data_IF_486991777075
#
_entry.id   IF_486991777075
#
_cell.length_a   1.000
_cell.length_b   1.000
_cell.length_c   1.000
_cell.angle_alpha   90.00
_cell.angle_beta   90.00
_cell.angle_gamma   90.00
#
_symmetry.space_group_name_H-M   'P 1'
#
loop_
_entity.id
_entity.type
_entity.pdbx_description
1 polymer ?
#
# COMPACT_ATOMS: atom_id res chain seq x y z
N UNK A 1 -10.10 10.41 46.88
CA UNK A 1 -9.85 9.33 46.09
C UNK A 1 -10.53 9.62 44.73
N UNK A 2 -9.67 8.82 43.62
CA UNK A 2 -9.59 8.97 42.67
C UNK A 2 -10.83 7.91 41.97
N UNK A 3 -11.99 8.42 41.00
CA UNK A 3 -12.65 7.43 40.25
C UNK A 3 -12.65 8.29 38.70
N UNK A 4 -11.33 7.77 38.10
CA UNK A 4 -11.30 8.27 36.18
C UNK A 4 -12.79 6.86 35.56
N UNK A 5 -13.79 7.32 35.04
CA UNK A 5 -14.40 6.30 34.88
C UNK A 5 -13.44 7.02 32.89
N UNK A 6 -13.59 5.66 32.59
CA UNK A 6 -13.07 5.48 31.33
C UNK A 6 -14.02 4.50 30.66
N UNK A 7 -15.06 4.70 29.59
CA UNK A 7 -15.94 3.99 29.03
C UNK A 7 -16.36 4.57 27.37
N UNK A 8 -15.56 4.70 26.73
CA UNK A 8 -15.77 4.13 25.26
C UNK A 8 -16.33 5.29 24.22
N UNK A 9 -16.00 5.45 23.28
CA UNK A 9 -16.41 6.26 21.75
C UNK A 9 -17.36 5.33 21.19
N UNK A 10 -18.60 5.05 21.28
CA UNK A 10 -19.76 4.58 20.88
C UNK A 10 -19.97 4.25 19.37
N UNK A 11 -19.34 2.93 19.07
CA UNK A 11 -19.51 3.10 17.39
C UNK A 11 -21.25 3.00 17.12
N UNK A 12 -21.69 3.55 16.64
CA UNK A 12 -22.93 3.68 16.19
C UNK A 12 -23.00 3.13 14.99
N UNK A 13 -23.68 1.22 15.65
CA UNK A 13 -24.55 0.67 14.07
C UNK A 13 -25.41 1.09 13.65
N UNK A 14 -25.19 1.58 12.06
CA UNK A 14 -26.18 1.93 11.36
C UNK A 14 -27.23 0.52 11.25
N UNK A 15 -28.25 0.27 11.11
CA UNK A 15 -29.11 -1.05 10.94
C UNK A 15 -29.38 -0.92 9.07
N UNK A 16 -29.41 -3.09 9.53
CA UNK A 16 -29.12 -3.53 8.07
C UNK A 16 -30.64 -3.23 7.47
N UNK A 17 -30.54 -2.64 6.23
CA UNK A 17 -31.05 -2.69 5.36
C UNK A 17 -29.97 -3.60 4.01
N UNK A 18 -30.73 -3.94 2.98
CA UNK A 18 -30.21 -5.00 2.36
C UNK A 18 -29.35 -4.43 1.10
N UNK A 19 -27.83 -3.79 1.55
CA UNK A 19 -26.78 -3.44 1.33
C UNK A 19 -26.15 -4.89 0.35
N UNK A 20 -26.69 -4.66 -0.98
CA UNK A 20 -25.71 -5.79 -1.79
C UNK A 20 -24.65 -5.34 -0.92
N UNK A 21 -23.11 -6.08 -0.99
CA UNK A 21 -22.04 -6.13 -0.81
C UNK A 21 -21.18 -4.94 -1.47
N UNK A 22 -20.47 -3.88 -0.94
CA UNK A 22 -19.89 -3.03 -1.33
C UNK A 22 -19.35 -3.52 -2.97
N UNK A 23 -19.49 -3.26 -3.98
CA UNK A 23 -19.13 -3.17 -5.70
C UNK A 23 -17.66 -2.58 -6.15
N UNK A 24 -17.08 -2.46 -5.00
CA UNK A 24 -15.32 -1.27 -5.56
C UNK A 24 -15.29 -1.69 -4.25
N UNK A 25 -13.91 -0.31 -4.73
CA UNK A 25 -12.53 -0.71 -3.88
C UNK A 25 -12.56 -1.07 -2.05
N UNK A 26 -13.37 -0.71 -1.79
CA UNK A 26 -14.22 -1.04 -0.51
C UNK A 26 -14.20 -2.46 -0.01
N UNK A 27 -15.02 -3.20 -0.67
CA UNK A 27 -15.05 -4.62 -0.44
C UNK A 27 -13.81 -5.40 -1.02
N UNK A 28 -13.14 -4.63 -2.20
CA UNK A 28 -11.78 -5.75 -2.25
C UNK A 28 -11.02 -5.31 -1.07
N UNK A 29 -11.06 -4.42 -0.18
CA UNK A 29 -10.30 -4.13 1.30
C UNK A 29 -10.87 -4.92 2.61
N UNK A 30 -12.17 -5.29 2.84
CA UNK A 30 -13.03 -5.88 3.65
C UNK A 30 -12.29 -7.90 3.32
N UNK A 31 -12.51 -8.08 2.08
CA UNK A 31 -11.88 -9.05 1.32
C UNK A 31 -9.98 -9.55 1.91
N UNK A 32 -9.37 -8.68 1.36
CA UNK A 32 -7.97 -8.98 2.09
C UNK A 32 -8.01 -8.59 3.29
N UNK A 33 -8.24 -8.03 3.93
CA UNK A 33 -8.09 -8.05 5.77
C UNK A 33 -8.41 -8.99 6.19
N UNK A 34 -9.23 -9.71 5.26
CA UNK A 34 -9.54 -11.28 6.45
C UNK A 34 -8.89 -12.07 5.86
N UNK A 35 -7.80 -11.86 4.33
CA UNK A 35 -7.01 -13.19 4.01
C UNK A 35 -5.70 -12.53 5.14
N UNK A 36 -5.68 -11.49 5.62
CA UNK A 36 -4.59 -11.12 6.64
C UNK A 36 -5.03 -11.41 7.70
N UNK A 37 -6.18 -11.75 8.47
CA UNK A 37 -6.86 -12.08 9.96
C UNK A 37 -6.28 -13.84 9.86
N UNK A 38 -6.52 -14.47 8.58
CA UNK A 38 -6.16 -15.52 8.64
C UNK A 38 -5.17 -16.21 8.50
N UNK A 39 -3.70 -15.40 7.71
CA UNK A 39 -2.15 -15.53 7.87
C UNK A 39 -1.54 -14.17 7.94
N UNK A 40 -1.34 -13.67 9.08
CA UNK A 40 -1.05 -12.16 9.33
C UNK A 40 0.01 -12.25 8.93
N UNK A 41 1.19 -12.83 8.64
CA UNK A 41 2.87 -13.16 8.71
C UNK A 41 2.95 -13.19 6.87
N UNK A 42 1.75 -13.50 6.15
CA UNK A 42 1.99 -13.83 4.60
C UNK A 42 2.04 -12.32 3.74
N UNK A 43 3.38 -12.64 3.33
CA UNK A 43 3.88 -11.18 2.44
C UNK A 43 3.35 -10.85 1.44
N UNK A 44 2.20 -12.16 1.23
CA UNK A 44 1.47 -11.98 -0.45
C UNK A 44 0.02 -11.04 0.11
N UNK A 45 -0.52 -11.63 1.49
CA UNK A 45 -1.67 -11.61 2.28
C UNK A 45 -1.46 -9.47 2.34
N UNK A 46 -0.32 -9.31 2.95
CA UNK A 46 -0.80 -7.92 3.30
C UNK A 46 -0.05 -7.30 2.29
N UNK A 47 0.61 -7.56 0.79
CA UNK A 47 0.55 -7.00 -0.27
C UNK A 47 -0.29 -6.96 -0.83
N UNK A 48 -1.48 -7.48 -0.84
CA UNK A 48 -2.37 -7.42 -1.39
C UNK A 48 -3.81 -6.18 -0.78
N UNK A 49 -3.80 -6.53 0.80
CA UNK A 49 -3.97 -5.36 1.09
C UNK A 49 -3.63 -4.58 1.25
N UNK A 50 -2.16 -4.03 0.71
CA UNK A 50 -1.70 -2.83 0.49
C UNK A 50 -2.34 -1.81 -0.57
N UNK A 51 -2.54 -3.01 -1.62
CA UNK A 51 -2.41 -2.39 -3.57
C UNK A 51 -4.29 -2.28 -2.83
N UNK A 52 -5.06 -3.00 -2.26
CA UNK A 52 -6.46 -2.52 -1.69
C UNK A 52 -6.94 -0.84 -1.17
N UNK A 53 -5.82 -0.62 -0.01
CA UNK A 53 -6.04 0.29 0.20
C UNK A 53 -5.36 1.47 -0.58
N UNK A 54 -4.41 1.15 -1.34
CA UNK A 54 -4.21 2.31 -2.60
C UNK A 54 -5.23 2.23 -3.41
N UNK A 55 -6.06 1.67 -3.90
CA UNK A 55 -7.37 1.65 -5.23
C UNK A 55 -8.29 2.77 -3.96
N UNK A 56 -8.42 2.16 -2.80
CA UNK A 56 -9.39 2.93 -1.58
C UNK A 56 -8.67 4.03 -1.27
N UNK A 57 -7.86 4.66 -1.93
CA UNK A 57 -7.32 6.29 -1.40
C UNK A 57 -6.76 6.25 -0.15
N UNK A 58 -6.83 5.28 0.97
CA UNK A 58 -6.53 4.99 2.25
C UNK A 58 -4.81 5.39 2.16
N UNK A 59 -4.19 6.02 1.83
CA UNK A 59 -2.57 6.13 1.35
C UNK A 59 -1.93 5.69 2.83
N UNK A 60 -2.17 6.18 4.00
CA UNK A 60 -1.59 5.95 5.07
C UNK A 60 -1.13 4.27 5.45
N UNK A 61 -2.60 3.68 5.55
CA UNK A 61 -2.83 1.81 5.40
C UNK A 61 -2.01 1.37 4.48
N UNK A 62 -2.32 1.80 3.12
CA UNK A 62 -1.62 1.07 2.33
C UNK A 62 -0.17 1.30 2.67
N UNK A 63 0.76 2.29 2.52
CA UNK A 63 1.97 2.35 2.89
C UNK A 63 2.02 1.34 3.86
N UNK A 64 1.78 1.07 5.13
CA UNK A 64 2.31 0.14 6.53
C UNK A 64 1.77 -0.64 5.87
N UNK A 65 0.71 -1.29 5.14
CA UNK A 65 0.50 -3.14 5.01
C UNK A 65 1.73 -3.15 3.73
N UNK A 66 2.12 -2.38 2.84
CA UNK A 66 3.51 -2.60 1.89
C UNK A 66 4.53 -2.69 2.44
N UNK A 67 4.91 -1.78 3.63
CA UNK A 67 6.11 -2.19 4.32
C UNK A 67 6.18 -2.96 5.09
N UNK A 68 5.07 -3.06 5.35
CA UNK A 68 4.93 -4.55 6.40
C UNK A 68 5.15 -6.44 5.60
N UNK A 69 4.53 -5.96 4.31
CA UNK A 69 5.14 -6.93 3.36
C UNK A 69 6.37 -6.97 2.84
N UNK A 70 7.01 -6.00 2.99
CA UNK A 70 8.59 -5.98 2.51
C UNK A 70 9.48 -6.63 3.56
N UNK A 71 8.78 -6.19 4.43
CA UNK A 71 9.87 -6.69 6.37
C UNK A 71 9.49 -8.11 6.16
N UNK A 72 8.38 -8.72 6.30
CA UNK A 72 8.06 -10.36 5.73
C UNK A 72 8.93 -10.69 5.14
N UNK A 73 9.15 -10.13 3.90
CA UNK A 73 9.89 -11.08 3.20
C UNK A 73 11.40 -10.58 2.43
N UNK A 74 12.16 -10.00 3.32
CA UNK A 74 13.73 -9.25 3.18
C UNK A 74 14.38 -9.96 1.88
N UNK A 75 14.25 -11.59 1.72
CA UNK A 75 15.28 -12.15 0.66
C UNK A 75 13.73 -11.77 -1.18
N UNK A 76 12.95 -11.54 -1.19
CA UNK A 76 12.20 -11.32 -1.86
C UNK A 76 12.18 -12.43 -2.74
N UNK A 77 11.63 -13.06 -2.12
CA UNK A 77 10.79 -14.76 -2.76
C UNK A 77 9.58 -14.11 -3.30
N UNK A 78 9.25 -14.94 -4.45
CA UNK A 78 8.10 -14.74 -5.57
C UNK A 78 8.14 -13.08 -6.29
N UNK A 79 9.32 -12.44 -5.98
CA UNK A 79 9.41 -11.08 -6.07
C UNK A 79 8.30 -10.02 -5.90
N UNK A 80 7.69 -10.78 -4.48
CA UNK A 80 6.73 -9.64 -3.55
C UNK A 80 7.33 -8.49 -3.02
N UNK A 81 8.37 -8.74 -2.58
CA UNK A 81 8.93 -7.19 -1.91
C UNK A 81 9.44 -5.91 -3.10
N UNK A 82 9.83 -6.65 -4.36
CA UNK A 82 10.04 -5.98 -5.58
C UNK A 82 8.86 -5.24 -6.25
N UNK A 83 7.51 -5.68 -6.37
CA UNK A 83 6.21 -5.73 -6.56
C UNK A 83 5.22 -4.64 -5.31
N UNK A 84 6.01 -4.65 -3.67
CA UNK A 84 5.26 -4.33 -3.32
C UNK A 84 5.85 -2.63 -2.83
N UNK A 85 7.41 -2.68 -2.96
CA UNK A 85 7.96 -1.58 -3.38
C UNK A 85 7.73 -0.88 -4.79
N UNK A 86 6.86 -1.33 -5.43
CA UNK A 86 6.45 -0.98 -6.83
C UNK A 86 5.26 0.02 -6.10
N UNK A 87 4.48 -0.51 -5.94
CA UNK A 87 3.10 -0.01 -5.26
C UNK A 87 3.34 1.00 -4.19
N UNK A 88 4.26 0.84 -3.37
CA UNK A 88 4.95 2.16 -2.30
C UNK A 88 5.26 2.98 -3.01
N UNK A 89 5.96 2.99 -4.18
CA UNK A 89 6.77 3.57 -5.20
C UNK A 89 5.21 4.59 -5.72
N UNK A 90 4.42 4.50 -5.98
CA UNK A 90 2.50 4.75 -6.61
C UNK A 90 1.58 5.29 -5.72
N UNK A 91 1.93 5.01 -4.28
CA UNK A 91 1.33 5.31 -3.24
C UNK A 91 1.90 6.81 -2.73
N UNK A 92 3.21 6.52 -3.20
CA UNK A 92 3.69 7.77 -2.25
C UNK A 92 3.94 9.15 -3.36
N UNK A 93 3.79 8.85 -4.82
CA UNK A 93 3.57 9.89 -6.31
C UNK A 93 2.05 10.29 -5.93
N UNK A 94 0.82 9.71 -5.25
CA UNK A 94 -0.14 9.85 -5.33
C UNK A 94 -0.18 10.71 -3.85
N UNK A 95 0.32 11.12 -3.20
CA UNK A 95 0.27 12.25 -1.91
C UNK A 95 1.79 13.15 -2.22
N UNK A 96 2.34 12.86 -3.41
CA UNK A 96 3.69 13.96 -3.53
C UNK A 96 4.64 13.98 -2.54
N UNK A 97 4.69 12.78 -2.00
CA UNK A 97 6.32 11.96 -1.82
C UNK A 97 6.98 11.95 -2.84
N UNK A 98 7.25 12.52 -4.17
CA UNK A 98 8.17 12.38 -5.36
C UNK A 98 9.84 11.96 -4.73
N UNK A 99 10.27 12.49 -3.94
CA UNK A 99 11.61 11.57 -3.20
C UNK A 99 11.81 10.47 -2.59
N UNK A 100 10.49 10.15 -1.61
CA UNK A 100 10.79 8.81 -1.23
C UNK A 100 10.21 7.67 -2.71
N UNK A 101 9.16 7.82 -3.45
CA UNK A 101 8.56 7.41 -4.50
C UNK A 101 10.41 7.08 -5.39
N UNK A 102 10.79 7.67 -5.32
CA UNK A 102 12.14 7.32 -6.43
C UNK A 102 12.72 6.39 -5.92
N UNK A 103 12.84 6.41 -4.48
CA UNK A 103 13.94 5.31 -3.83
C UNK A 103 13.05 3.91 -3.71
N UNK A 104 11.71 4.22 -3.29
CA UNK A 104 11.32 2.85 -3.66
C UNK A 104 10.92 2.08 -5.41
N UNK A 105 10.73 2.77 -5.88
CA UNK A 105 11.24 2.27 -7.49
C UNK A 105 12.01 1.67 -8.27
N UNK A 106 13.37 2.69 -7.60
CA UNK A 106 14.52 2.21 -7.74
C UNK A 106 14.49 0.74 -6.79
N UNK A 107 14.28 0.99 -5.62
CA UNK A 107 14.32 -0.42 -5.23
C UNK A 107 13.80 -1.66 -5.51
N UNK A 108 12.37 -1.45 -5.98
CA UNK A 108 11.99 -2.66 -6.98
C UNK A 108 12.68 -3.18 -7.99
N UNK A 109 13.25 -1.79 -9.04
CA UNK A 109 13.76 -2.11 -10.07
C UNK A 109 15.34 -3.09 -9.79
N UNK A 110 15.90 -3.15 -8.30
CA UNK A 110 17.33 -3.54 -7.75
C UNK A 110 16.94 -4.81 -7.69
N UNK A 111 15.68 -5.24 -6.89
CA UNK A 111 14.85 -6.36 -6.97
C UNK A 111 14.61 -7.15 -7.95
N UNK A 112 14.97 -6.94 -9.41
CA UNK A 112 14.47 -7.64 -10.35
C UNK A 112 12.84 -7.19 -11.25
N UNK A 113 12.06 -6.58 -10.62
CA UNK A 113 11.15 -6.03 -10.82
C UNK A 113 11.25 -5.37 -12.55
N UNK A 114 10.67 -6.17 -13.55
CA UNK A 114 11.33 -5.41 -14.85
C UNK A 114 9.72 -4.80 -15.56
N UNK A 115 8.81 -4.49 -14.84
CA UNK A 115 7.82 -3.72 -15.69
C UNK A 115 7.95 -2.61 -16.25
N UNK A 116 8.06 -2.35 -17.46
CA UNK A 116 7.95 -0.20 -18.58
C UNK A 116 7.15 -0.05 -17.45
N UNK A 117 6.22 -0.27 -16.47
CA UNK A 117 5.12 0.71 -15.54
C UNK A 117 6.02 0.97 -14.21
N UNK A 118 7.34 0.63 -14.19
CA UNK A 118 8.17 0.53 -13.15
C UNK A 118 8.81 2.04 -13.58
N UNK A 119 9.50 1.96 -14.74
CA UNK A 119 10.20 3.04 -15.35
C UNK A 119 9.36 4.49 -15.39
N UNK A 120 8.19 4.30 -16.67
CA UNK A 120 6.82 4.80 -16.13
C UNK A 120 6.92 5.74 -15.02
N UNK A 121 6.41 5.02 -13.73
CA UNK A 121 6.76 5.89 -12.20
C UNK A 121 7.89 6.23 -11.88
N UNK A 122 9.10 5.78 -12.42
CA UNK A 122 10.42 6.74 -11.95
C UNK A 122 10.13 7.81 -12.77
N UNK A 123 10.16 7.93 -13.99
CA UNK A 123 10.16 9.40 -14.91
C UNK A 123 9.21 10.03 -14.04
N UNK A 124 8.24 9.95 -13.33
CA UNK A 124 6.96 10.91 -13.26
C UNK A 124 7.74 11.50 -11.49
N UNK A 125 8.04 10.22 -10.92
CA UNK A 125 8.39 10.88 -9.99
C UNK A 125 10.33 11.61 -9.93
N UNK A 126 10.80 11.59 -10.92
CA UNK A 126 12.21 12.16 -11.04
C UNK A 126 11.64 13.49 -11.80
N UNK A 127 10.66 13.65 -12.59
CA UNK A 127 10.11 14.83 -13.33
C UNK A 127 9.26 15.50 -11.96
N UNK A 128 8.67 15.31 -11.26
CA UNK A 128 7.89 15.57 -10.12
C UNK A 128 8.98 16.14 -9.10
N UNK A 129 10.14 15.90 -8.72
CA UNK A 129 11.63 16.61 -8.56
C UNK A 129 12.31 17.65 -8.89
N UNK A 130 12.10 17.78 -9.92
CA UNK A 130 12.45 18.81 -11.44
C UNK A 130 13.61 18.09 -11.88
N UNK A 131 13.81 16.91 -11.39
CA UNK A 131 15.18 15.88 -12.18
C UNK A 131 15.18 15.77 -13.47
N UNK A 132 14.59 16.23 -14.37
CA UNK A 132 14.59 15.97 -15.90
C UNK A 132 15.43 15.25 -16.76
N UNK A 133 17.18 15.51 -16.10
CA UNK A 133 18.06 15.00 -16.74
C UNK A 133 18.29 13.26 -16.58
N UNK A 134 17.58 13.06 -15.12
CA UNK A 134 17.53 11.86 -14.47
C UNK A 134 15.94 10.62 -15.04
N UNK A 135 14.81 11.56 -15.66
CA UNK A 135 14.10 11.11 -15.89
C UNK A 135 13.74 10.54 -17.37
N UNK A 136 15.22 11.09 -18.56
CA UNK A 136 15.14 10.45 -19.79
C UNK A 136 16.37 10.02 -20.19
N UNK A 137 17.12 9.08 -19.34
CA UNK A 137 18.14 7.89 -19.15
C UNK A 137 17.77 6.74 -18.63
#
# INVERSE_FOLDING_TARGET
MAAILFCGPILAAHPAGGVSPPSGPASLVEDRLEAVRKAPTDPRARLELGVAYGQAEEYDLAMAELVEAIKLNPENQDNLSARANYHLGLVLLAIDRAGLAVNALREALRLGWKDAAVHLALGQALTGQGKFEEAIA
#
